data_IF_898907576961
#
_entry.id   IF_898907576961
#
_cell.length_a   1.000
_cell.length_b   1.000
_cell.length_c   1.000
_cell.angle_alpha   90.00
_cell.angle_beta   90.00
_cell.angle_gamma   90.00
#
_symmetry.space_group_name_H-M   'P 1'
#
loop_
_entity.id
_entity.type
_entity.pdbx_description
1 polymer ?
#
# COMPACT_ATOMS: atom_id res chain seq x y z
N UNK A 1 10.76 2.95 -5.94
CA UNK A 1 10.74 3.94 -4.84
C UNK A 1 9.61 4.88 -5.13
N UNK A 2 8.69 5.08 -3.96
CA UNK A 2 7.68 5.72 -4.67
C UNK A 2 7.81 7.31 -3.67
N UNK A 3 8.24 8.33 -5.07
CA UNK A 3 9.43 9.33 -4.43
C UNK A 3 8.14 10.62 -4.09
N UNK A 4 6.94 10.37 -4.52
CA UNK A 4 5.83 11.15 -4.17
C UNK A 4 4.95 11.18 -3.39
N UNK A 5 5.02 9.39 -2.52
CA UNK A 5 4.12 9.78 -1.23
C UNK A 5 5.15 10.50 -0.21
N UNK A 6 4.33 10.64 1.03
CA UNK A 6 4.59 11.17 2.02
C UNK A 6 3.69 10.78 3.36
N UNK A 7 4.75 10.42 3.95
CA UNK A 7 4.54 9.47 5.22
C UNK A 7 4.75 10.74 6.31
N UNK A 8 4.15 11.20 7.11
CA UNK A 8 4.79 12.42 8.78
C UNK A 8 4.12 11.94 9.62
N UNK A 9 4.83 11.70 10.57
CA UNK A 9 4.39 10.92 11.86
C UNK A 9 4.05 12.20 13.14
N UNK A 10 2.97 12.46 13.69
CA UNK A 10 2.82 13.10 14.45
C UNK A 10 3.42 12.69 15.45
N UNK A 11 3.96 12.84 16.95
CA UNK A 11 4.42 12.57 18.27
C UNK A 11 4.33 13.62 18.93
N UNK A 12 3.16 13.73 19.84
CA UNK A 12 2.91 14.93 21.08
C UNK A 12 3.19 16.40 20.24
N UNK A 13 2.70 16.72 19.29
CA UNK A 13 2.37 17.71 18.25
C UNK A 13 4.12 17.95 17.36
N UNK A 14 4.90 16.94 17.87
CA UNK A 14 6.51 16.94 16.78
C UNK A 14 5.68 16.04 15.61
N UNK A 15 6.12 17.14 14.16
CA UNK A 15 6.20 16.30 13.22
C UNK A 15 7.25 15.92 12.42
N UNK A 16 7.42 14.57 12.54
CA UNK A 16 8.64 14.08 11.91
C UNK A 16 8.03 12.93 10.25
N UNK A 17 9.07 13.77 9.91
CA UNK A 17 8.99 12.97 8.10
C UNK A 17 10.35 11.68 8.17
N UNK A 18 8.99 10.99 8.38
CA UNK A 18 9.33 9.60 7.85
C UNK A 18 9.10 8.60 6.96
N UNK A 19 9.09 9.48 5.70
CA UNK A 19 8.80 9.05 4.53
C UNK A 19 9.46 8.24 3.57
N UNK A 20 10.79 8.58 3.87
CA UNK A 20 12.12 7.90 3.42
C UNK A 20 12.38 6.28 3.85
N UNK A 21 12.42 6.30 5.45
CA UNK A 21 11.98 5.43 6.12
C UNK A 21 11.29 4.05 6.05
N UNK A 22 9.89 4.66 5.77
CA UNK A 22 8.56 3.89 5.57
C UNK A 22 8.33 3.63 3.69
N UNK A 23 8.97 4.62 2.67
CA UNK A 23 8.50 4.03 0.95
C UNK A 23 9.62 3.35 0.66
N UNK A 24 10.60 2.97 1.41
CA UNK A 24 11.83 2.04 1.16
C UNK A 24 11.59 0.28 1.78
N UNK A 25 11.47 -0.22 1.50
CA UNK A 25 11.46 -1.73 2.04
C UNK A 25 13.11 -2.03 2.44
N UNK A 26 13.74 -1.68 1.93
CA UNK A 26 15.12 -2.11 2.32
C UNK A 26 15.93 -1.03 3.35
N UNK A 27 15.16 -0.09 3.81
CA UNK A 27 15.19 0.56 4.77
C UNK A 27 15.49 0.45 6.53
N UNK A 28 15.86 1.31 6.76
CA UNK A 28 15.56 0.91 8.53
C UNK A 28 13.96 1.25 9.07
N UNK A 29 14.07 0.15 9.71
CA UNK A 29 12.60 0.02 10.51
C UNK A 29 12.27 1.55 11.37
N UNK A 30 10.66 2.31 11.53
CA UNK A 30 10.45 2.85 12.32
C UNK A 30 9.92 2.80 13.56
N UNK A 31 10.16 2.83 14.95
CA UNK A 31 9.46 2.56 16.39
C UNK A 31 8.58 3.16 16.08
N UNK A 32 7.17 3.03 16.17
CA UNK A 32 5.74 3.98 15.92
C UNK A 32 5.08 4.02 17.49
N UNK A 33 5.76 4.43 18.15
CA UNK A 33 5.21 4.64 19.71
C UNK A 33 3.43 5.26 20.04
N UNK A 34 2.47 4.90 19.29
CA UNK A 34 1.42 5.49 19.27
C UNK A 34 1.04 5.91 20.58
N UNK A 35 0.69 6.94 21.27
CA UNK A 35 -0.25 7.86 22.02
C UNK A 35 -1.57 8.27 21.50
N UNK A 36 -2.63 7.45 21.83
CA UNK A 36 -3.59 8.46 21.37
C UNK A 36 -4.16 9.43 22.04
N UNK A 37 -5.19 10.31 21.22
CA UNK A 37 -5.34 11.58 21.51
C UNK A 37 -4.13 12.47 21.05
N UNK A 38 -2.65 12.35 20.95
CA UNK A 38 -1.70 13.02 21.04
C UNK A 38 -0.94 13.09 19.70
N UNK A 39 -1.25 11.77 18.53
CA UNK A 39 -0.56 11.05 17.85
C UNK A 39 -1.48 11.15 16.53
N UNK A 40 -1.28 11.01 15.47
CA UNK A 40 -1.84 11.12 14.15
C UNK A 40 -0.44 10.53 13.27
N UNK A 41 -1.14 9.88 11.96
CA UNK A 41 -0.36 9.31 11.31
C UNK A 41 -0.55 10.14 9.94
N UNK A 42 -0.12 11.15 9.13
CA UNK A 42 -0.44 11.55 7.97
C UNK A 42 -0.21 10.65 6.50
N UNK A 43 -0.67 10.56 5.86
CA UNK A 43 0.23 9.69 4.33
C UNK A 43 -0.49 11.39 3.19
N UNK A 44 0.42 11.78 2.37
CA UNK A 44 0.04 12.61 1.22
C UNK A 44 0.46 11.72 -0.12
N UNK A 45 -0.79 12.12 -0.85
CA UNK A 45 -0.67 11.40 -2.38
C UNK A 45 -0.99 12.59 -3.54
N UNK A 46 -0.19 12.59 -4.45
CA UNK A 46 -0.25 13.40 -5.42
C UNK A 46 -1.71 12.98 -6.40
N UNK A 47 -2.44 12.12 -5.77
CA UNK A 47 -4.23 12.08 -6.41
C UNK A 47 -4.92 11.46 -5.32
N UNK A 48 -6.11 11.38 -5.05
CA UNK A 48 -7.24 10.66 -4.39
C UNK A 48 -6.75 9.02 -4.67
N UNK A 49 -6.57 8.70 -2.83
CA UNK A 49 -6.27 7.10 -2.75
C UNK A 49 -7.20 6.37 -1.51
N UNK A 50 -7.44 5.09 -1.63
CA UNK A 50 -8.36 4.53 -0.69
C UNK A 50 -7.82 3.62 0.03
N UNK A 51 -6.27 3.02 -0.23
CA UNK A 51 -6.13 2.19 0.37
C UNK A 51 -4.25 2.27 0.98
N UNK A 52 -3.67 1.47 1.65
CA UNK A 52 -2.16 1.56 2.17
C UNK A 52 -2.14 0.06 2.41
N UNK A 53 -0.82 -0.49 1.93
CA UNK A 53 -0.27 -1.44 2.44
C UNK A 53 0.63 -0.84 3.73
N UNK A 54 0.42 -1.73 5.06
CA UNK A 54 1.38 -1.75 6.24
C UNK A 54 2.15 -2.81 6.09
N UNK A 55 3.36 -2.99 6.28
CA UNK A 55 4.31 -3.36 7.01
C UNK A 55 4.65 -3.62 8.20
N UNK A 56 4.24 -4.46 9.29
CA UNK A 56 4.66 -4.38 10.31
C UNK A 56 5.88 -5.47 10.74
N UNK A 57 6.73 -4.51 11.09
CA UNK A 57 7.78 -4.92 11.78
C UNK A 57 7.79 -6.09 13.13
N UNK A 58 8.77 -6.46 13.40
CA UNK A 58 8.91 -7.59 13.80
C UNK A 58 8.09 -7.74 15.65
N UNK A 59 8.22 -6.59 16.06
CA UNK A 59 7.45 -5.89 16.89
C UNK A 59 6.20 -5.39 16.90
N UNK A 60 4.95 -6.54 16.41
CA UNK A 60 3.86 -5.71 16.04
C UNK A 60 3.14 -5.35 17.51
N UNK A 61 1.78 -4.65 17.11
CA UNK A 61 0.71 -4.40 18.09
C UNK A 61 0.51 -5.41 18.69
N UNK A 62 0.21 -5.05 19.98
CA UNK A 62 -0.78 -6.15 21.04
C UNK A 62 -1.71 -5.86 21.48
N UNK A 63 -2.05 -4.33 21.57
CA UNK A 63 -3.08 -3.77 22.57
C UNK A 63 -4.12 -3.65 21.58
N UNK A 64 -5.65 -3.80 21.91
CA UNK A 64 -6.49 -3.81 21.04
C UNK A 64 -7.29 -2.62 20.93
N UNK A 65 -7.23 -2.07 19.53
CA UNK A 65 -7.33 -0.93 19.40
C UNK A 65 -7.98 -0.79 17.90
N UNK A 66 -8.57 0.09 16.91
CA UNK A 66 -9.31 0.43 15.96
C UNK A 66 -8.81 1.32 15.53
N UNK A 67 -8.93 1.34 13.87
CA UNK A 67 -7.94 2.69 13.21
C UNK A 67 -8.84 3.63 12.90
N UNK A 68 -8.89 4.59 12.67
CA UNK A 68 -9.69 5.43 12.29
C UNK A 68 -9.09 7.02 11.37
N UNK A 69 -9.90 6.60 10.24
CA UNK A 69 -9.23 7.21 9.47
C UNK A 69 -10.06 8.86 8.79
N UNK A 70 -9.52 9.96 8.59
CA UNK A 70 -9.97 11.11 8.25
C UNK A 70 -9.68 11.64 6.70
N UNK A 71 -10.10 12.08 6.09
CA UNK A 71 -9.67 12.71 4.59
C UNK A 71 -9.58 14.13 4.65
N UNK A 72 -8.50 15.10 4.41
CA UNK A 72 -8.83 16.63 3.90
C UNK A 72 -9.37 16.98 3.08
N UNK A 73 -10.46 18.14 3.17
CA UNK A 73 -11.43 18.24 2.02
C UNK A 73 -10.94 20.01 1.55
N UNK A 74 -9.49 20.05 2.31
CA UNK A 74 -9.30 21.82 1.99
C UNK A 74 -9.75 22.63 3.22
N UNK A 75 -10.91 22.10 4.21
CA UNK A 75 -11.43 23.02 5.40
C UNK A 75 -11.12 22.60 6.62
N UNK A 76 -11.68 21.04 6.46
CA UNK A 76 -11.77 20.29 7.33
C UNK A 76 -11.50 19.02 7.51
N UNK A 77 -11.03 18.19 8.44
CA UNK A 77 -10.50 16.78 8.33
C UNK A 77 -11.91 15.77 8.52
N UNK A 78 -12.51 15.32 7.76
CA UNK A 78 -13.64 14.74 7.23
C UNK A 78 -13.39 13.44 7.89
N UNK A 79 -14.15 12.35 8.43
CA UNK A 79 -14.32 10.82 8.84
C UNK A 79 -14.28 10.38 7.69
N UNK A 80 -13.23 9.46 7.18
CA UNK A 80 -13.51 8.28 6.21
C UNK A 80 -15.11 7.06 6.51
N UNK A 81 -15.59 6.80 5.45
CA UNK A 81 -16.16 5.64 6.09
C UNK A 81 -15.92 3.94 5.20
N UNK A 82 -16.60 2.90 5.56
CA UNK A 82 -16.31 1.71 6.02
C UNK A 82 -14.57 1.42 5.27
N UNK A 83 -13.90 1.94 6.47
CA UNK A 83 -12.67 1.62 7.20
C UNK A 83 -12.61 -0.28 7.10
N UNK A 84 -11.91 -0.40 6.31
CA UNK A 84 -11.40 -1.95 6.35
C UNK A 84 -9.99 -2.01 6.98
N UNK A 85 -9.67 -2.63 7.88
CA UNK A 85 -8.08 -3.05 8.63
C UNK A 85 -8.17 -4.38 8.87
N UNK A 86 -7.18 -4.65 7.21
CA UNK A 86 -6.42 -6.32 7.57
C UNK A 86 -5.52 -6.50 8.43
N UNK A 87 -4.88 -5.54 8.51
CA UNK A 87 -3.59 -5.22 10.54
C UNK A 87 -4.14 -5.59 11.53
N UNK A 88 -5.40 -5.34 11.11
CA UNK A 88 -5.97 -6.24 12.63
C UNK A 88 -6.11 -7.85 13.10
N UNK A 89 -5.74 -7.91 14.28
CA UNK A 89 -5.39 -9.67 14.87
C UNK A 89 -6.93 -9.85 14.96
N UNK A 90 -7.16 -11.14 15.00
CA UNK A 90 -8.49 -12.13 15.41
C UNK A 90 -8.72 -11.27 16.85
N UNK A 91 -7.87 -10.76 17.40
CA UNK A 91 -8.40 -9.88 18.77
C UNK A 91 -8.93 -8.59 18.87
N UNK A 92 -8.61 -8.21 17.60
CA UNK A 92 -8.84 -6.20 17.42
C UNK A 92 -7.85 -5.78 17.74
N UNK A 93 -6.67 -5.78 17.74
CA UNK A 93 -5.53 -5.12 17.85
C UNK A 93 -5.16 -4.73 16.25
N UNK A 94 -5.00 -3.62 15.91
CA UNK A 94 -5.04 -3.30 14.03
C UNK A 94 -3.25 -3.27 14.46
N UNK A 95 -2.83 -2.98 13.21
CA UNK A 95 -1.09 -3.24 13.10
C UNK A 95 -0.48 -4.30 13.90
N UNK A 96 -1.26 -5.20 14.28
CA UNK A 96 -0.60 -6.77 14.82
C UNK A 96 0.08 -7.31 13.81
N UNK A 97 -0.47 -7.13 12.52
CA UNK A 97 0.18 -8.10 10.88
C UNK A 97 0.21 -6.96 10.23
N UNK A 98 1.00 -7.73 9.21
CA UNK A 98 0.78 -6.85 7.50
C UNK A 98 -0.25 -6.84 7.03
N UNK A 99 -1.04 -5.60 6.42
CA UNK A 99 -2.18 -5.77 5.93
C UNK A 99 -2.37 -4.76 5.15
N UNK A 100 -3.35 -4.67 4.15
CA UNK A 100 -4.08 -3.52 3.60
C UNK A 100 -4.92 -2.69 4.86
N UNK A 101 -5.29 -1.69 4.98
CA UNK A 101 -5.98 -0.54 5.66
C UNK A 101 -6.84 0.07 4.40
N UNK A 102 -8.10 -0.11 4.17
CA UNK A 102 -8.67 0.55 2.79
C UNK A 102 -9.98 1.03 3.86
N UNK A 103 -10.46 2.43 2.90
CA UNK A 103 -10.86 3.18 3.17
C UNK A 103 -12.20 3.74 2.01
N UNK A 104 -13.19 4.54 2.11
CA UNK A 104 -13.88 4.98 1.20
C UNK A 104 -14.31 6.36 1.73
N UNK A 105 -14.27 7.72 0.44
CA UNK A 105 -14.88 8.86 1.25
C UNK A 105 -16.28 8.86 1.29
N UNK A 106 -17.12 9.48 2.04
CA UNK A 106 -17.98 9.79 2.50
C UNK A 106 -18.87 10.43 0.84
N UNK A 107 -20.26 9.74 0.53
CA UNK A 107 -20.45 10.65 -0.40
C UNK A 107 -21.38 11.79 -0.48
N UNK A 108 -21.42 12.71 0.61
CA UNK A 108 -21.33 14.46 0.87
C UNK A 108 -19.91 14.74 0.63
N UNK A 109 -19.02 14.31 1.15
CA UNK A 109 -17.46 14.67 0.91
C UNK A 109 -16.92 14.78 0.17
N UNK A 110 -15.53 14.81 -0.69
CA UNK A 110 -14.48 15.58 -1.37
C UNK A 110 -13.50 15.49 -1.33
N UNK A 111 -12.54 15.08 -2.12
CA UNK A 111 -11.29 15.13 -1.65
C UNK A 111 -10.73 16.51 -2.31
N UNK A 112 -9.70 17.18 -1.81
CA UNK A 112 -9.22 18.94 -2.32
C UNK A 112 -8.04 18.33 -2.29
N UNK A 113 -6.92 18.93 -3.04
CA UNK A 113 -5.39 18.83 -2.93
C UNK A 113 -5.31 20.14 -2.72
N UNK A 114 -4.05 19.83 -1.79
CA UNK A 114 -3.48 21.20 -0.65
C UNK A 114 -2.67 21.70 -1.23
N UNK A 115 -2.56 23.20 -1.45
CA UNK A 115 -1.67 23.85 -2.10
C UNK A 115 -0.30 23.77 -1.36
N UNK A 116 -0.42 23.77 -0.40
CA UNK A 116 0.82 23.77 1.09
C UNK A 116 0.12 22.95 2.32
N UNK A 117 1.05 22.25 2.82
CA UNK A 117 0.81 21.80 4.07
C UNK A 117 0.86 23.18 5.55
N UNK A 118 1.02 24.90 4.93
CA UNK A 118 1.00 25.86 5.75
C UNK A 118 -0.50 26.36 6.11
N UNK A 119 -1.44 25.64 5.16
CA UNK A 119 -2.65 26.02 5.37
C UNK A 119 -3.86 24.55 5.97
N UNK A 120 -2.87 23.40 6.34
CA UNK A 120 -3.03 22.95 7.43
C UNK A 120 -2.96 22.61 8.77
N UNK A 121 -3.80 23.47 9.98
CA UNK A 121 -3.36 23.83 10.69
C UNK A 121 -2.17 22.70 11.61
N UNK A 122 -2.53 21.65 11.41
CA UNK A 122 -1.52 20.15 12.21
C UNK A 122 -0.21 19.88 10.97
N UNK A 123 0.11 20.39 10.21
CA UNK A 123 1.04 20.34 9.50
C UNK A 123 1.77 21.74 9.37
N UNK A 124 1.18 22.89 9.54
CA UNK A 124 1.76 23.98 8.99
C UNK A 124 3.19 24.01 9.60
N UNK A 125 3.85 23.32 10.21
CA UNK A 125 5.44 23.51 10.75
C UNK A 125 6.26 22.77 9.02
N UNK A 126 5.27 22.43 8.60
CA UNK A 126 6.34 21.64 6.93
C UNK A 126 5.47 22.50 6.22
N UNK A 127 6.78 22.23 4.81
CA UNK A 127 6.59 23.03 3.44
C UNK A 127 6.43 21.82 2.58
N UNK A 128 5.32 21.27 2.58
CA UNK A 128 5.45 20.14 1.41
C UNK A 128 3.44 20.73 0.66
N UNK A 129 3.69 20.83 -1.10
CA UNK A 129 3.00 21.27 -1.85
C UNK A 129 2.67 20.19 -2.60
N UNK A 130 1.25 20.38 -3.04
CA UNK A 130 0.22 19.49 -3.88
C UNK A 130 -0.07 18.19 -3.56
N UNK A 131 -0.53 18.10 -2.36
CA UNK A 131 -0.88 16.86 -1.85
C UNK A 131 -2.43 16.29 -1.47
N UNK A 132 -3.04 15.64 -2.12
CA UNK A 132 -3.69 14.77 -1.39
C UNK A 132 -3.77 14.49 0.49
N UNK A 133 -4.30 14.62 1.19
CA UNK A 133 -4.17 14.36 2.45
C UNK A 133 -5.47 13.29 3.40
N UNK A 134 -4.51 11.98 3.94
CA UNK A 134 -5.35 11.19 4.94
C UNK A 134 -4.45 11.53 6.09
N UNK A 135 -5.63 11.20 7.37
CA UNK A 135 -5.15 11.10 8.79
C UNK A 135 -5.45 10.12 9.34
N UNK A 136 -4.40 8.84 9.80
CA UNK A 136 -4.85 7.83 10.56
C UNK A 136 -4.33 8.29 12.48
N UNK A 137 -5.80 7.71 12.56
CA UNK A 137 -5.17 7.68 14.36
C UNK A 137 -6.02 6.09 15.02
N UNK A 138 -5.54 5.52 16.06
CA UNK A 138 -6.20 5.29 16.80
C UNK A 138 -6.81 5.16 18.20
N UNK A 139 -7.69 4.04 18.21
CA UNK A 139 -8.69 4.18 19.39
C UNK A 139 -8.20 4.17 21.13
N UNK A 140 -7.04 3.66 20.66
CA UNK A 140 -6.19 3.20 21.99
C UNK A 140 -4.32 2.98 21.90
N UNK A 141 -4.07 3.80 22.59
CA UNK A 141 -2.16 3.94 22.67
C UNK A 141 -1.70 2.34 22.50
N UNK A 142 -0.95 2.10 21.50
CA UNK A 142 -0.42 1.19 20.54
C UNK A 142 0.71 0.92 21.93
N UNK A 143 1.27 -0.48 21.26
CA UNK A 143 2.29 -1.08 22.13
C UNK A 143 3.62 0.01 21.86
N UNK A 144 4.36 0.19 23.09
CA UNK A 144 5.56 1.29 23.02
C UNK A 144 6.97 0.80 21.77
N UNK A 145 6.68 -0.38 21.73
CA UNK A 145 8.09 -0.68 20.49
C UNK A 145 7.35 -1.49 19.22
N UNK A 146 5.56 -0.78 18.91
CA UNK A 146 5.44 -1.14 17.50
C UNK A 146 6.07 -0.80 16.60
N UNK A 147 6.91 -1.54 15.86
CA UNK A 147 7.49 -1.38 14.56
C UNK A 147 6.68 -1.38 13.19
N UNK A 148 7.25 -0.64 12.18
CA UNK A 148 6.88 -0.15 11.06
C UNK A 148 7.99 -0.32 10.22
N UNK A 149 8.16 -1.18 9.21
CA UNK A 149 8.80 -1.30 7.97
C UNK A 149 8.54 -0.81 7.00
N UNK A 150 7.45 -0.23 6.39
CA UNK A 150 7.36 -0.44 4.99
C UNK A 150 5.56 0.20 4.70
N UNK A 151 5.42 1.63 4.46
CA UNK A 151 3.95 1.64 3.78
C UNK A 151 4.07 2.26 2.49
N UNK A 152 2.44 1.64 1.75
CA UNK A 152 2.84 1.70 0.53
C UNK A 152 1.87 0.75 -0.73
N UNK A 153 2.48 -0.27 -1.19
CA UNK A 153 1.81 -0.75 -2.11
C UNK A 153 2.27 -2.04 -2.27
N UNK A 154 1.36 -3.64 -1.89
CA UNK A 154 1.94 -4.45 -2.41
C UNK A 154 0.43 -5.49 -2.52
N UNK A 155 0.49 -6.02 -3.85
CA UNK A 155 -0.25 -6.56 -3.95
C UNK A 155 -0.95 -7.84 -4.12
N UNK A 156 -0.02 -9.37 -3.44
CA UNK A 156 -0.03 -10.67 -3.42
C UNK A 156 1.11 -10.86 -2.31
N UNK A 157 1.05 -11.87 -1.69
CA UNK A 157 1.90 -12.62 -0.63
C UNK A 157 2.07 -13.38 -0.86
N UNK A 158 2.65 -14.47 0.23
CA UNK A 158 3.13 -15.57 -0.10
C UNK A 158 2.34 -17.23 -0.15
N UNK A 159 1.32 -16.59 0.58
CA UNK A 159 0.21 -17.45 0.51
C UNK A 159 -0.09 -17.94 -0.81
N UNK A 160 -0.50 -16.54 -1.19
CA UNK A 160 -0.88 -16.69 -2.65
C UNK A 160 -0.03 -16.79 -3.88
N UNK A 161 1.15 -16.66 -3.21
CA UNK A 161 2.72 -17.15 -4.52
C UNK A 161 2.55 -19.02 -4.56
N UNK A 162 2.54 -19.43 -3.09
CA UNK A 162 2.57 -20.53 -2.86
C UNK A 162 1.27 -21.67 -3.99
N UNK A 163 0.12 -20.82 -3.90
CA UNK A 163 -0.95 -21.36 -4.48
C UNK A 163 -0.75 -21.42 -6.23
N UNK A 164 0.35 -20.96 -6.74
CA UNK A 164 0.42 -20.54 -8.19
C UNK A 164 1.87 -21.29 -8.23
N UNK A 165 2.91 -20.68 -7.57
CA UNK A 165 4.39 -22.31 -7.21
C UNK A 165 4.58 -22.42 -6.07
N UNK A 166 4.24 -23.52 -5.85
CA UNK A 166 4.53 -24.15 -4.44
C UNK A 166 5.89 -24.21 -4.36
N UNK A 167 6.46 -24.69 -5.28
CA UNK A 167 8.31 -24.47 -4.83
C UNK A 167 8.84 -23.77 -4.10
N UNK A 168 8.10 -22.72 -4.89
CA UNK A 168 9.32 -21.02 -4.09
C UNK A 168 8.60 -20.88 -2.69
N UNK A 169 7.70 -21.32 -2.23
CA UNK A 169 7.55 -20.97 -0.81
C UNK A 169 7.91 -22.13 0.19
N UNK A 170 9.01 -23.26 -0.51
CA UNK A 170 9.61 -24.18 0.50
C UNK A 170 10.59 -23.57 1.34
N UNK A 171 11.06 -23.97 2.56
CA UNK A 171 12.16 -23.09 3.31
C UNK A 171 13.50 -23.04 2.76
N UNK A 172 13.69 -24.52 2.28
CA UNK A 172 15.18 -24.78 1.31
C UNK A 172 14.95 -23.77 0.24
N UNK A 173 14.11 -23.75 -0.41
CA UNK A 173 14.11 -22.58 -1.51
C UNK A 173 14.52 -21.00 -1.16
N UNK A 174 13.69 -20.64 -0.01
CA UNK A 174 14.20 -19.32 0.41
C UNK A 174 15.19 -19.52 1.04
N UNK A 175 15.81 -20.46 1.75
CA UNK A 175 17.01 -20.14 2.48
C UNK A 175 18.43 -20.46 1.58
N UNK A 176 18.06 -20.84 -0.04
CA UNK A 176 18.90 -20.97 -0.57
C UNK A 176 19.37 -19.92 -1.49
N UNK A 177 17.84 -18.59 -1.67
CA UNK A 177 18.41 -17.45 -1.95
C UNK A 177 18.72 -16.74 -1.23
N UNK A 178 18.61 -16.26 0.07
CA UNK A 178 19.28 -15.62 0.77
C UNK A 178 19.49 -16.38 2.44
N UNK A 179 20.66 -16.43 2.77
CA UNK A 179 20.80 -16.61 4.56
C UNK A 179 19.94 -15.78 4.89
N UNK A 180 18.92 -16.37 6.34
CA UNK A 180 18.32 -15.76 7.13
C UNK A 180 17.07 -15.63 6.98
N UNK A 181 16.66 -15.59 5.29
CA UNK A 181 15.60 -14.75 4.86
C UNK A 181 14.30 -15.78 5.34
N UNK A 182 12.95 -15.38 5.12
CA UNK A 182 12.07 -16.46 6.28
C UNK A 182 10.58 -16.17 4.95
N UNK A 183 10.95 -15.21 3.98
CA UNK A 183 9.20 -14.82 3.35
C UNK A 183 9.73 -14.18 2.26
N UNK A 184 9.10 -13.60 1.06
CA UNK A 184 9.48 -12.97 -0.28
C UNK A 184 8.89 -11.58 -0.10
N UNK A 185 8.60 -10.93 1.05
CA UNK A 185 8.29 -9.79 1.51
C UNK A 185 8.47 -8.41 -0.01
N UNK A 186 10.15 -8.73 0.23
CA UNK A 186 10.64 -7.49 -0.59
C UNK A 186 10.35 -7.85 -1.92
N UNK A 187 10.37 -9.14 -2.24
CA UNK A 187 10.10 -9.78 -4.09
C UNK A 187 8.81 -9.60 -4.44
N UNK A 188 7.80 -9.20 -3.40
CA UNK A 188 6.23 -9.20 -3.26
C UNK A 188 6.18 -7.69 -4.13
N UNK A 189 6.71 -6.60 -2.60
CA UNK A 189 7.08 -5.10 -3.08
C UNK A 189 7.44 -4.63 -4.40
N UNK A 190 8.93 -5.47 -4.75
CA UNK A 190 9.35 -4.96 -5.77
C UNK A 190 8.27 -5.63 -7.47
N UNK A 191 8.09 -6.58 -6.96
CA UNK A 191 6.86 -6.93 -7.96
C UNK A 191 5.58 -6.08 -7.80
N UNK A 192 4.79 -5.25 -7.37
CA UNK A 192 4.01 -4.03 -7.31
C UNK A 192 4.59 -3.15 -7.67
N UNK A 193 5.81 -2.89 -7.51
CA UNK A 193 6.44 -1.62 -8.65
C UNK A 193 6.45 -1.51 -9.77
N UNK A 194 6.71 -2.62 -9.88
CA UNK A 194 6.72 -3.51 -11.66
C UNK A 194 5.47 -3.19 -12.48
N UNK A 195 4.77 -4.12 -11.72
CA UNK A 195 3.30 -3.90 -12.41
C UNK A 195 2.92 -2.45 -12.17
N UNK A 196 2.74 -1.58 -11.27
CA UNK A 196 2.68 0.10 -11.43
C UNK A 196 3.39 0.57 -12.56
N UNK A 197 4.89 0.71 -12.67
CA UNK A 197 5.42 0.82 -13.57
C UNK A 197 4.93 0.26 -15.40
N UNK A 198 4.26 -1.07 -15.39
CA UNK A 198 3.80 -1.74 -16.43
C UNK A 198 2.39 -0.63 -16.83
N UNK A 199 1.83 0.10 -15.82
CA UNK A 199 0.33 0.35 -16.06
C UNK A 199 0.38 1.59 -16.53
N UNK A 200 1.38 2.40 -15.88
CA UNK A 200 2.04 3.75 -16.29
C UNK A 200 3.10 3.81 -17.53
N UNK A 201 3.21 2.74 -18.00
CA UNK A 201 4.04 2.64 -19.44
C UNK A 201 2.91 2.36 -20.20
N UNK A 202 1.35 1.65 -20.51
CA UNK A 202 0.70 1.62 -20.78
C UNK A 202 -0.62 2.67 -20.89
N UNK A 203 -0.31 3.90 -20.24
CA UNK A 203 -1.07 5.00 -20.34
C UNK A 203 -2.32 4.95 -19.47
N UNK A 204 -2.38 3.67 -18.67
CA UNK A 204 -3.45 3.27 -17.48
C UNK A 204 -3.61 4.10 -16.38
N UNK A 205 -2.62 4.37 -16.05
CA UNK A 205 -2.65 5.43 -14.77
C UNK A 205 -1.58 6.29 -14.74
N UNK A 206 -1.50 7.50 -14.14
CA UNK A 206 -0.77 8.31 -13.94
C UNK A 206 0.87 8.26 -12.74
N UNK A 207 -0.13 7.67 -11.83
CA UNK A 207 0.09 7.37 -10.50
C UNK A 207 -0.35 6.45 -9.73
N UNK A 208 0.73 5.27 -8.96
CA UNK A 208 0.23 4.06 -8.68
C UNK A 208 -1.07 4.48 -7.31
N UNK A 209 -1.57 5.99 -6.90
CA UNK A 209 -2.35 5.90 -6.12
C UNK A 209 -4.03 5.66 -6.38
N UNK A 210 -4.41 5.67 -8.04
CA UNK A 210 -5.28 5.65 -8.86
C UNK A 210 -6.09 4.30 -8.93
N UNK A 211 -4.89 3.43 -8.15
CA UNK A 211 -5.16 2.04 -7.91
C UNK A 211 -6.29 2.01 -6.95
N UNK A 212 -7.73 1.76 -6.98
CA UNK A 212 -8.66 1.51 -6.08
C UNK A 212 -9.17 0.36 -5.55
N UNK A 213 -8.41 -0.73 -6.36
CA UNK A 213 -9.01 -2.36 -6.13
C UNK A 213 -7.66 -2.87 -6.40
N UNK A 214 -6.97 -3.12 -5.45
CA UNK A 214 -5.27 -3.92 -5.03
C UNK A 214 -5.30 -5.28 -5.49
N UNK A 215 -7.13 -5.65 -5.00
CA UNK A 215 -7.08 -7.38 -5.40
C UNK A 215 -7.18 -7.95 -7.06
N UNK A 216 -7.43 -7.23 -8.06
CA UNK A 216 -7.11 -7.35 -9.10
C UNK A 216 -5.93 -7.44 -9.85
N UNK A 217 -4.88 -6.73 -9.39
CA UNK A 217 -3.75 -6.93 -9.76
C UNK A 217 -2.83 -8.05 -8.71
N UNK A 218 -3.73 -8.75 -8.30
CA UNK A 218 -2.82 -10.19 -7.15
C UNK A 218 -1.76 -10.83 -8.00
N UNK A 219 -2.82 -11.37 -9.03
CA UNK A 219 -2.48 -12.40 -10.46
C UNK A 219 -0.87 -11.60 -11.11
N UNK A 220 -1.22 -11.09 -11.43
CA UNK A 220 -0.33 -10.42 -12.04
C UNK A 220 1.11 -10.17 -10.82
N UNK A 221 1.05 -9.45 -10.19
CA UNK A 221 1.85 -9.39 -8.68
C UNK A 221 2.61 -10.62 -8.31
N UNK A 222 1.95 -11.94 -8.59
CA UNK A 222 2.07 -13.15 -8.00
C UNK A 222 2.91 -13.67 -9.42
N UNK A 223 2.81 -14.05 -10.33
CA UNK A 223 3.78 -14.06 -11.64
C UNK A 223 4.91 -13.11 -11.58
N UNK A 224 4.57 -12.16 -11.41
CA UNK A 224 6.09 -11.20 -11.39
C UNK A 224 7.32 -11.22 -10.26
N UNK A 225 6.40 -11.73 -9.25
CA UNK A 225 7.35 -11.57 -7.83
C UNK A 225 7.65 -13.32 -8.08
N UNK A 226 7.64 -14.12 -8.79
CA UNK A 226 8.07 -15.57 -8.95
C UNK A 226 8.90 -14.93 -10.02
N UNK A 227 8.70 -14.59 -11.06
CA UNK A 227 9.54 -14.40 -11.92
C UNK A 227 11.18 -13.26 -11.74
N UNK A 228 10.77 -12.39 -10.75
CA UNK A 228 12.06 -11.81 -9.92
C UNK A 228 12.83 -13.29 -9.04
N UNK A 229 12.07 -13.82 -8.12
CA UNK A 229 12.24 -14.69 -7.58
C UNK A 229 13.88 -15.61 -8.22
N UNK A 230 12.87 -16.10 -9.64
CA UNK A 230 14.04 -17.13 -10.41
C UNK A 230 14.75 -16.50 -11.19
N UNK A 231 14.82 -15.54 -10.79
CA UNK A 231 15.78 -14.71 -11.88
C UNK A 231 17.19 -14.79 -11.14
N UNK A 232 17.11 -14.66 -9.59
CA UNK A 232 18.08 -14.37 -8.09
C UNK A 232 18.80 -16.47 -8.57
N UNK A 233 18.56 -16.97 -8.97
CA UNK A 233 18.71 -18.62 -9.07
C UNK A 233 19.73 -18.89 -10.52
N UNK A 234 19.62 -17.66 -11.48
CA UNK A 234 20.33 -17.85 -12.65
C UNK A 234 19.84 -18.85 -13.80
N UNK A 235 20.70 -18.96 -14.51
CA UNK A 235 20.21 -20.01 -15.47
C UNK A 235 19.53 -21.34 -15.49
N UNK A 236 19.17 -21.76 -14.42
CA UNK A 236 18.71 -23.14 -14.20
C UNK A 236 17.22 -22.96 -14.23
N UNK A 237 16.52 -21.68 -13.98
CA UNK A 237 15.38 -21.29 -13.34
C UNK A 237 14.90 -20.69 -14.64
N UNK A 238 15.91 -20.01 -16.14
CA UNK A 238 15.73 -19.50 -17.15
C UNK A 238 13.87 -19.76 -17.96
N UNK A 239 13.72 -21.05 -17.80
CA UNK A 239 12.37 -21.84 -18.54
C UNK A 239 11.74 -21.10 -17.62
N UNK A 240 11.35 -21.42 -16.28
CA UNK A 240 10.20 -21.15 -15.65
C UNK A 240 10.43 -19.88 -15.15
N UNK A 241 11.34 -18.83 -15.15
CA UNK A 241 11.25 -18.09 -15.29
C UNK A 241 10.35 -17.16 -17.02
N UNK A 242 11.00 -17.03 -17.94
CA UNK A 242 10.09 -17.49 -19.34
C UNK A 242 8.30 -17.39 -18.90
N UNK A 243 8.42 -18.50 -18.44
CA UNK A 243 6.93 -18.85 -18.69
C UNK A 243 5.92 -17.72 -17.11
N UNK A 244 6.38 -17.54 -16.66
CA UNK A 244 6.26 -16.37 -15.43
C UNK A 244 6.20 -15.03 -15.99
N UNK A 245 6.79 -14.83 -16.91
CA UNK A 245 6.59 -13.98 -17.41
C UNK A 245 5.82 -13.32 -18.58
N UNK A 246 5.18 -14.76 -19.32
CA UNK A 246 4.60 -14.52 -20.36
C UNK A 246 2.95 -15.12 -19.56
N UNK A 247 3.36 -15.34 -18.33
CA UNK A 247 1.70 -15.35 -17.33
C UNK A 247 1.44 -14.07 -16.80
N UNK A 248 2.51 -13.20 -16.57
CA UNK A 248 2.42 -11.88 -15.96
C UNK A 248 2.09 -11.15 -16.97
N UNK A 249 2.68 -11.10 -18.34
CA UNK A 249 1.72 -10.63 -19.51
C UNK A 249 0.36 -10.87 -19.27
N UNK A 250 0.42 -12.03 -19.77
CA UNK A 250 -1.42 -12.89 -20.04
C UNK A 250 -1.98 -11.72 -18.93
N UNK A 251 -2.07 -11.71 -18.02
CA UNK A 251 -2.52 -10.97 -16.68
C UNK A 251 -2.63 -9.61 -16.86
N UNK A 252 -1.92 -8.70 -16.77
CA UNK A 252 -1.46 -7.65 -17.46
C UNK A 252 -2.44 -6.86 -18.47
N UNK A 253 -2.79 -7.86 -19.49
CA UNK A 253 -3.66 -7.98 -20.91
C UNK A 253 -5.11 -8.51 -20.36
N UNK A 254 -4.98 -9.17 -19.20
CA UNK A 254 -6.57 -9.43 -18.92
C UNK A 254 -6.93 -8.15 -17.97
N UNK A 255 -6.39 -7.83 -16.93
CA UNK A 255 -6.46 -6.54 -16.42
C UNK A 255 -7.32 -5.54 -16.80
N UNK A 256 -8.60 -5.58 -16.31
CA UNK A 256 -9.48 -4.51 -17.21
C UNK A 256 -9.43 -3.22 -16.13
N UNK A 257 -9.64 -2.12 -16.74
CA UNK A 257 -9.05 -1.19 -16.05
C UNK A 257 -10.40 -0.44 -14.49
N UNK A 258 -9.94 -1.05 -13.35
CA UNK A 258 -10.63 0.09 -12.12
C UNK A 258 -9.74 0.67 -11.42
N UNK A 259 -9.49 1.83 -12.58
CA UNK A 259 -8.87 3.32 -12.18
C UNK A 259 -9.42 4.30 -12.12
N UNK A 260 -9.13 4.83 -11.04
CA UNK A 260 -10.08 6.38 -10.92
C UNK A 260 -9.25 6.80 -12.23
N UNK A 261 -10.16 7.27 -13.13
CA UNK A 261 -9.40 8.11 -14.47
C UNK A 261 -10.03 9.40 -14.50
N UNK A 262 -11.21 9.93 -13.32
CA UNK A 262 -11.41 11.26 -13.03
C UNK A 262 -10.88 12.30 -12.08
N UNK A 263 -9.95 11.12 -11.38
CA UNK A 263 -9.61 12.14 -10.11
C UNK A 263 -10.63 12.24 -8.64
N UNK A 264 -11.51 11.80 -8.87
CA UNK A 264 -12.57 12.05 -7.45
C UNK A 264 -12.30 10.57 -6.49
N UNK A 265 -11.26 10.03 -6.45
CA UNK A 265 -11.47 9.47 -5.18
C UNK A 265 -12.68 8.06 -5.36
N UNK A 266 -13.88 8.36 -6.20
CA UNK A 266 -14.59 7.29 -6.39
C UNK A 266 -14.79 6.57 -7.73
N UNK A 267 -14.82 5.04 -7.15
CA UNK A 267 -15.12 4.11 -8.38
C UNK A 267 -16.22 4.43 -9.09
N UNK A 268 -16.61 4.98 -10.62
CA UNK A 268 -17.85 5.10 -10.81
C UNK A 268 -18.50 4.13 -11.63
N UNK A 269 -19.66 4.09 -12.09
CA UNK A 269 -20.70 2.90 -12.32
C UNK A 269 -19.69 2.96 -14.24
N UNK A 270 -19.50 4.08 -14.76
CA UNK A 270 -19.03 4.49 -16.15
C UNK A 270 -17.07 3.55 -16.01
N UNK A 271 -16.41 3.74 -15.15
CA UNK A 271 -15.43 3.23 -14.89
C UNK A 271 -15.45 1.16 -14.60
N UNK A 272 -16.34 1.16 -14.19
CA UNK A 272 -17.27 -0.22 -13.92
C UNK A 272 -17.56 -0.62 -15.28
N UNK A 273 -18.17 -0.14 -15.87
CA UNK A 273 -18.91 -0.61 -17.08
C UNK A 273 -17.96 -0.74 -18.52
N UNK A 274 -16.85 -0.05 -18.23
CA UNK A 274 -16.00 -0.21 -19.37
C UNK A 274 -15.34 -2.00 -18.96
N UNK A 275 -15.45 -2.79 -18.43
CA UNK A 275 -15.18 -4.02 -18.60
C UNK A 275 -16.34 -4.93 -19.65
N UNK A 276 -17.17 -3.99 -20.06
CA UNK A 276 -17.90 -5.42 -21.06
C UNK A 276 -18.44 -4.59 -22.30
N UNK A 277 -17.15 -5.66 -23.07
CA UNK A 277 -16.82 -5.14 -24.47
C UNK A 277 -18.12 -6.04 -25.45
N UNK A 278 -19.16 -6.15 -24.70
CA UNK A 278 -20.44 -6.68 -24.73
C UNK A 278 -21.82 -5.44 -24.89
N UNK A 279 -21.72 -4.18 -25.05
CA UNK A 279 -22.73 -3.72 -25.42
C UNK A 279 -21.72 -2.90 -26.96
N UNK A 280 -22.43 -3.18 -27.87
CA UNK A 280 -22.11 -3.22 -29.15
C UNK A 280 -23.41 -3.46 -29.99
#
# INVERSE_FOLDING_TARGET
MLINNRIIWEDDTTLRDVSKQLNDVFANTVTFAYVTADDYLYIGSELPFNHRYFDVGATPNAVAATVSVSIWDGNAWNAAVDVIDETASAAGASLAQDGIIRWATDRYKTWCMEQSTEDIPALSTLKIYNKYWVRLSWSATLTAGTLLNYIGHKFSDDTSLGAYYPDLVRSDIIGAYASGKTNWHEQHVLAAEEVVSNLEKRDHIWTPDQIMNPEVLERAAIHKCAAIIMRGFGNDYAQLKANAEVDFKAEMDSIYAQYDSNENGHMDIQEKARMGGLYR
#
